data_IF_070735591118
#
_entry.id   IF_070735591118
#
_cell.length_a   1.000
_cell.length_b   1.000
_cell.length_c   1.000
_cell.angle_alpha   90.00
_cell.angle_beta   90.00
_cell.angle_gamma   90.00
#
_symmetry.space_group_name_H-M   'P 1'
#
loop_
_entity.id
_entity.type
_entity.pdbx_description
1 polymer ?
#
# COMPACT_ATOMS: atom_id res chain seq x y z
N UNK A 1 -3.00 30.65 17.25
CA UNK A 1 -2.93 29.33 17.89
C UNK A 1 -3.56 28.08 16.60
N UNK A 2 -4.76 27.82 16.64
CA UNK A 2 -5.97 27.50 15.92
C UNK A 2 -5.42 27.64 14.17
N UNK A 3 -5.09 28.40 13.51
CA UNK A 3 -4.53 28.30 12.46
C UNK A 3 -3.16 27.57 12.16
N UNK A 4 -2.65 27.40 13.15
CA UNK A 4 -1.33 26.96 12.98
C UNK A 4 -1.32 25.60 12.83
N UNK A 5 -2.13 25.01 14.02
CA UNK A 5 -2.76 23.19 13.51
C UNK A 5 -3.42 23.00 12.82
N UNK A 6 -4.21 24.07 11.98
CA UNK A 6 -4.99 23.40 10.55
C UNK A 6 -3.83 23.43 9.57
N UNK A 7 -3.18 24.17 9.34
CA UNK A 7 -1.70 24.12 8.40
C UNK A 7 -1.18 22.98 8.87
N UNK A 8 -0.75 22.88 10.08
CA UNK A 8 -0.24 21.57 10.18
C UNK A 8 -0.76 19.90 9.70
N UNK A 9 -1.79 20.34 10.07
CA UNK A 9 -2.63 19.13 9.67
C UNK A 9 -2.68 18.82 7.81
N UNK A 10 -2.94 19.82 7.58
CA UNK A 10 -3.18 20.39 5.76
C UNK A 10 -1.58 20.09 5.67
N UNK A 11 -0.40 20.41 5.68
CA UNK A 11 0.64 19.63 5.39
C UNK A 11 0.78 18.59 5.75
N UNK A 12 0.99 17.70 6.71
CA UNK A 12 0.77 16.02 7.10
C UNK A 12 -0.22 15.75 5.78
N UNK A 13 -1.09 16.04 5.39
CA UNK A 13 -1.78 15.38 4.57
C UNK A 13 -1.24 15.39 3.06
N UNK A 14 -0.64 16.77 2.62
CA UNK A 14 0.15 16.64 1.75
C UNK A 14 1.14 15.95 1.58
N UNK A 15 1.79 16.14 2.41
CA UNK A 15 3.18 14.68 2.69
C UNK A 15 2.65 13.62 2.65
N UNK A 16 1.69 13.04 3.25
CA UNK A 16 1.37 11.60 3.18
C UNK A 16 0.82 11.43 1.46
N UNK A 17 0.04 12.56 0.45
CA UNK A 17 0.18 12.13 -0.34
C UNK A 17 1.00 11.61 -1.57
N UNK A 18 1.65 12.73 -1.28
CA UNK A 18 2.91 12.80 -1.85
C UNK A 18 4.15 11.36 -2.02
N UNK A 19 4.03 11.51 -0.65
CA UNK A 19 4.49 9.35 -0.15
C UNK A 19 3.61 8.51 -0.78
N UNK A 20 2.55 8.43 -0.81
CA UNK A 20 1.71 7.94 -1.83
C UNK A 20 2.02 7.67 -3.27
N UNK A 21 1.93 8.65 -3.88
CA UNK A 21 2.68 8.81 -5.10
C UNK A 21 3.75 8.28 -5.73
N UNK A 22 4.74 8.54 -4.77
CA UNK A 22 6.35 8.73 -5.23
C UNK A 22 6.02 6.85 -5.06
N UNK A 23 5.67 5.86 -4.15
CA UNK A 23 5.57 4.19 -3.72
C UNK A 23 4.55 4.15 -5.04
N UNK A 24 3.54 5.05 -5.50
CA UNK A 24 2.97 4.49 -6.89
C UNK A 24 3.75 4.59 -8.50
N UNK A 25 4.28 5.95 -8.19
CA UNK A 25 5.62 5.92 -9.54
C UNK A 25 6.20 4.73 -9.43
N UNK A 26 6.86 4.30 -8.46
CA UNK A 26 8.16 3.66 -8.25
C UNK A 26 7.43 1.60 -8.70
N UNK A 27 6.25 2.00 -8.28
CA UNK A 27 5.50 0.39 -8.41
C UNK A 27 5.58 0.39 -10.18
N UNK A 28 4.65 1.45 -10.83
CA UNK A 28 4.45 1.77 -12.14
C UNK A 28 5.72 1.43 -13.03
N UNK A 29 7.30 2.24 -12.49
CA UNK A 29 8.07 1.56 -13.61
C UNK A 29 8.88 0.67 -12.91
N UNK A 30 8.66 0.30 -12.04
CA UNK A 30 9.89 -1.22 -11.57
C UNK A 30 9.07 -2.01 -12.46
N UNK A 31 7.39 -2.70 -12.42
CA UNK A 31 6.60 -3.51 -13.09
C UNK A 31 7.04 -3.37 -14.66
N UNK A 32 6.86 -1.92 -15.55
CA UNK A 32 7.13 -1.70 -16.54
C UNK A 32 8.59 -2.35 -17.35
N UNK A 33 9.66 -1.90 -16.19
CA UNK A 33 10.42 -2.50 -16.87
C UNK A 33 11.30 -3.89 -16.46
N UNK A 34 10.13 -4.96 -15.15
CA UNK A 34 10.29 -6.41 -15.25
C UNK A 34 9.47 -6.46 -17.07
N UNK A 35 8.71 -6.02 -17.51
CA UNK A 35 7.65 -6.78 -17.87
C UNK A 35 8.38 -6.53 -19.60
N UNK A 36 9.20 -5.61 -19.79
CA UNK A 36 10.06 -5.23 -20.96
C UNK A 36 11.46 -6.01 -20.92
N UNK A 37 12.05 -6.46 -19.70
CA UNK A 37 13.31 -7.13 -19.67
C UNK A 37 12.95 -8.44 -19.99
N UNK A 38 11.60 -9.08 -19.89
CA UNK A 38 11.38 -10.23 -20.15
C UNK A 38 11.79 -10.89 -21.75
N UNK A 39 11.27 -10.27 -22.93
CA UNK A 39 11.55 -11.20 -24.29
C UNK A 39 13.32 -10.38 -24.30
N UNK A 40 13.95 -9.24 -24.07
CA UNK A 40 15.13 -9.48 -24.80
C UNK A 40 15.68 -10.75 -23.57
N UNK A 41 15.36 -11.17 -22.35
CA UNK A 41 16.12 -12.02 -21.29
C UNK A 41 15.79 -13.41 -22.34
N UNK A 42 14.87 -13.69 -22.76
CA UNK A 42 14.43 -15.12 -23.12
C UNK A 42 15.13 -14.99 -24.59
N UNK A 43 15.03 -14.18 -25.60
CA UNK A 43 15.89 -14.26 -26.76
C UNK A 43 17.18 -14.36 -26.84
N UNK A 44 18.12 -13.78 -25.78
CA UNK A 44 19.39 -13.68 -24.85
C UNK A 44 19.71 -15.35 -25.01
N UNK A 45 18.80 -15.90 -23.76
CA UNK A 45 19.39 -17.23 -23.86
C UNK A 45 18.98 -17.97 -24.98
N UNK A 46 17.95 -18.20 -25.88
CA UNK A 46 17.55 -18.77 -26.97
C UNK A 46 18.26 -18.89 -27.77
N UNK A 47 19.25 -17.89 -28.08
CA UNK A 47 19.91 -17.91 -29.01
C UNK A 47 21.78 -18.20 -28.66
N UNK A 48 21.59 -18.30 -27.71
CA UNK A 48 22.84 -19.19 -26.53
C UNK A 48 22.39 -20.95 -26.39
N UNK A 49 21.67 -21.17 -26.88
CA UNK A 49 21.19 -22.99 -27.32
C UNK A 49 20.19 -23.73 -26.00
N UNK A 50 19.67 -22.58 -25.69
CA UNK A 50 18.09 -22.85 -24.05
C UNK A 50 19.22 -24.15 -23.11
N UNK A 51 19.70 -24.26 -22.34
CA UNK A 51 19.67 -25.60 -21.66
C UNK A 51 18.93 -25.52 -19.94
N UNK A 52 18.91 -26.55 -19.60
CA UNK A 52 18.20 -26.58 -18.29
C UNK A 52 17.95 -25.53 -17.33
N UNK A 53 19.11 -25.01 -16.94
CA UNK A 53 19.75 -23.75 -16.47
C UNK A 53 18.92 -22.67 -16.83
N UNK A 54 18.77 -22.38 -17.99
CA UNK A 54 17.71 -21.28 -18.68
C UNK A 54 16.46 -21.32 -18.80
N UNK A 55 15.60 -22.37 -18.73
CA UNK A 55 14.48 -22.71 -18.38
C UNK A 55 14.16 -22.70 -16.66
N UNK A 56 14.68 -22.37 -15.74
CA UNK A 56 14.72 -22.57 -14.40
C UNK A 56 14.53 -20.93 -14.14
N UNK A 57 15.46 -20.48 -14.86
CA UNK A 57 15.75 -18.63 -14.62
C UNK A 57 14.57 -18.28 -15.10
N UNK A 58 14.22 -18.49 -16.54
CA UNK A 58 13.19 -17.95 -17.26
C UNK A 58 11.60 -18.50 -16.01
N UNK A 59 11.60 -19.51 -15.81
CA UNK A 59 10.20 -19.87 -14.88
C UNK A 59 10.33 -19.13 -14.07
N UNK A 60 10.96 -18.68 -13.07
CA UNK A 60 11.33 -17.90 -12.08
C UNK A 60 11.34 -16.90 -12.58
N UNK A 61 11.73 -16.35 -13.40
CA UNK A 61 11.44 -14.19 -13.42
C UNK A 61 10.00 -14.52 -14.01
N UNK A 62 8.85 -15.76 -14.81
CA UNK A 62 7.71 -15.41 -15.18
C UNK A 62 6.93 -15.28 -14.15
N UNK A 63 7.17 -15.83 -12.93
CA UNK A 63 6.55 -16.17 -11.26
C UNK A 63 6.55 -14.58 -10.44
N UNK A 64 8.17 -14.67 -10.85
CA UNK A 64 8.41 -13.18 -10.14
C UNK A 64 7.67 -11.56 -10.72
N UNK A 65 7.43 -11.62 -12.12
CA UNK A 65 6.74 -10.71 -13.14
C UNK A 65 5.10 -10.85 -12.18
N UNK A 66 4.50 -11.74 -11.89
CA UNK A 66 3.10 -11.85 -11.77
C UNK A 66 3.29 -11.34 -10.18
N UNK A 67 3.96 -12.30 -9.27
CA UNK A 67 3.97 -12.68 -7.76
C UNK A 67 4.34 -10.67 -7.39
N UNK A 68 5.18 -10.41 -7.64
CA UNK A 68 5.71 -9.44 -7.44
C UNK A 68 4.66 -8.10 -7.32
N UNK A 69 4.19 -7.59 -8.50
CA UNK A 69 3.14 -6.72 -8.67
C UNK A 69 1.82 -6.87 -8.07
N UNK A 70 1.71 -8.48 -7.20
CA UNK A 70 0.19 -8.32 -6.96
C UNK A 70 0.63 -8.32 -5.79
N UNK A 71 1.58 -8.74 -4.92
CA UNK A 71 1.97 -8.53 -3.28
C UNK A 71 2.24 -7.27 -2.91
N UNK A 72 3.08 -6.40 -4.13
CA UNK A 72 3.19 -4.37 -3.46
C UNK A 72 1.88 -4.14 -4.39
N UNK A 73 1.17 -4.67 -5.34
CA UNK A 73 -0.19 -4.07 -5.32
C UNK A 73 -1.23 -3.89 -4.08
N UNK A 74 -1.12 -5.25 -3.11
CA UNK A 74 -1.93 -5.54 -2.16
C UNK A 74 -1.32 -4.18 -1.16
N UNK A 75 0.01 -3.87 -1.32
CA UNK A 75 0.47 -2.98 -0.18
C UNK A 75 -0.03 -1.55 -0.39
N UNK A 76 0.40 -1.45 -2.09
CA UNK A 76 -0.34 -0.03 -2.05
C UNK A 76 -1.33 0.09 -2.29
N UNK A 77 -2.56 -0.32 -2.57
CA UNK A 77 -3.71 -0.75 -1.94
C UNK A 77 -4.37 0.03 -0.42
N UNK A 78 -3.55 -0.51 0.35
CA UNK A 78 -3.54 -0.65 1.70
C UNK A 78 -3.09 0.58 2.20
N UNK A 79 -2.00 1.26 1.38
CA UNK A 79 -1.41 2.16 1.45
C UNK A 79 -2.51 3.64 1.22
N UNK A 80 -3.05 3.40 0.08
CA UNK A 80 -4.15 4.35 -0.67
C UNK A 80 -5.26 4.36 0.27
N UNK A 81 -5.67 3.13 0.68
CA UNK A 81 -6.93 3.37 1.48
C UNK A 81 -6.32 4.34 2.72
N UNK A 82 -5.37 4.30 3.91
CA UNK A 82 -4.79 4.58 4.59
C UNK A 82 -4.95 6.44 4.27
N UNK A 83 -4.25 6.46 3.25
CA UNK A 83 -3.89 7.83 3.26
C UNK A 83 -4.98 8.97 2.48
N UNK A 84 -6.24 8.35 1.77
CA UNK A 84 -7.15 8.83 1.08
C UNK A 84 -8.25 8.55 2.47
N UNK A 85 -8.62 7.33 3.01
CA UNK A 85 -9.46 6.65 3.78
C UNK A 85 -10.05 7.74 4.33
N UNK A 86 -8.74 8.51 5.74
CA UNK A 86 -9.35 9.57 6.57
C UNK A 86 -10.00 10.72 6.28
N UNK A 87 -10.11 11.06 4.74
CA UNK A 87 -10.88 11.86 4.33
C UNK A 87 -12.39 11.56 4.33
N UNK A 88 -12.54 10.44 3.81
CA UNK A 88 -13.86 9.92 3.83
C UNK A 88 -14.98 10.17 4.66
N UNK A 89 -16.01 10.72 4.59
CA UNK A 89 -16.70 11.21 5.71
C UNK A 89 -17.42 10.38 6.72
N UNK A 90 -17.64 9.10 5.99
CA UNK A 90 -17.83 8.14 6.02
C UNK A 90 -17.15 6.94 7.13
N UNK A 91 -15.97 7.21 6.90
CA UNK A 91 -14.60 6.89 7.50
C UNK A 91 -14.73 7.41 9.24
N UNK A 92 -14.37 8.88 8.81
CA UNK A 92 -14.33 9.21 9.80
C UNK A 92 -15.93 9.38 10.99
N UNK A 93 -17.07 9.27 10.07
CA UNK A 93 -18.19 9.43 11.43
C UNK A 93 -18.21 7.73 11.91
N UNK A 94 -17.44 6.72 10.99
CA UNK A 94 -17.56 4.84 11.71
C UNK A 94 -16.24 5.23 13.33
N UNK A 95 -15.19 6.04 13.05
CA UNK A 95 -14.35 6.34 13.98
C UNK A 95 -15.20 6.86 14.67
N UNK A 96 -15.80 7.80 14.63
CA UNK A 96 -16.19 9.05 16.34
C UNK A 96 -17.46 7.99 16.85
N UNK A 97 -18.50 7.12 16.13
CA UNK A 97 -19.27 6.33 16.63
C UNK A 97 -18.54 4.98 17.14
N UNK A 98 -17.12 4.48 17.10
CA UNK A 98 -17.02 3.17 17.92
C UNK A 98 -16.12 4.32 18.95
N UNK A 99 -15.44 5.28 18.86
CA UNK A 99 -14.72 6.15 20.06
C UNK A 99 -15.88 6.30 21.15
N UNK A 100 -16.92 6.72 20.68
CA UNK A 100 -18.05 6.87 21.41
C UNK A 100 -18.44 5.92 22.19
N UNK A 101 -18.58 4.74 21.54
CA UNK A 101 -19.04 3.34 22.49
C UNK A 101 -17.91 2.63 23.37
N UNK A 102 -16.48 2.64 22.90
CA UNK A 102 -15.88 2.56 23.67
C UNK A 102 -15.93 3.84 25.46
N UNK A 103 -15.98 4.65 25.18
CA UNK A 103 -16.08 5.89 26.15
C UNK A 103 -17.01 4.47 26.95
N UNK A 104 -18.18 4.99 26.74
CA UNK A 104 -19.58 4.37 27.00
C UNK A 104 -19.20 2.77 28.18
N UNK A 105 -18.74 1.92 27.10
CA UNK A 105 -18.38 0.80 27.69
C UNK A 105 -17.10 0.79 28.71
N UNK A 106 -16.15 1.52 28.63
CA UNK A 106 -15.50 1.68 30.02
C UNK A 106 -16.15 2.78 31.55
N UNK A 107 -16.96 4.09 30.79
CA UNK A 107 -17.32 4.26 31.83
C UNK A 107 -18.95 3.39 32.87
N UNK A 108 -19.20 2.66 31.81
CA UNK A 108 -20.28 1.22 32.55
C UNK A 108 -19.60 0.73 33.29
N UNK A 109 -18.06 0.05 32.91
CA UNK A 109 -17.30 -1.15 33.81
C UNK A 109 -17.35 -0.25 35.11
N UNK A 110 -16.55 1.19 34.86
CA UNK A 110 -15.77 1.59 36.27
C UNK A 110 -16.88 1.79 36.94
N UNK A 111 -18.21 2.59 36.91
CA UNK A 111 -19.79 2.42 37.79
C UNK A 111 -20.02 1.35 38.40
N UNK A 112 -20.07 0.34 37.77
CA UNK A 112 -20.05 -1.47 38.02
C UNK A 112 -18.86 -1.76 38.72
N UNK A 113 -17.47 -1.08 38.93
CA UNK A 113 -16.22 -1.79 39.98
C UNK A 113 -16.30 -0.81 41.14
N UNK A 114 -17.52 0.08 41.14
CA UNK A 114 -17.10 1.38 42.33
C UNK A 114 -18.64 1.09 42.92
N UNK A 115 -19.71 0.11 42.94
CA UNK A 115 -21.06 -0.81 43.56
C UNK A 115 -20.24 -2.15 43.89
#
# INVERSE_FOLDING_TARGET
>A
MEQSQKFIEAKKRVDAIKGFYHHLTAYIIVNLALIFIRVPVILFFADKGGDAATVEVVDWLDWNIVLTPVLWGIGLLIHGLVVFGKNSGYIRKWEERKIQEILREEDEKSRNLYQ
#
